data_IF_567260898713
#
_entry.id   IF_567260898713
#
_cell.length_a   1.000
_cell.length_b   1.000
_cell.length_c   1.000
_cell.angle_alpha   90.00
_cell.angle_beta   90.00
_cell.angle_gamma   90.00
#
_symmetry.space_group_name_H-M   'P 1'
#
loop_
_entity.id
_entity.type
_entity.pdbx_description
1 polymer ?
#
# COMPACT_ATOMS: atom_id res chain seq x y z
N UNK A 1 -14.52 18.29 10.28
CA UNK A 1 -15.09 17.29 10.91
C UNK A 1 -14.88 16.01 10.58
N UNK A 2 -13.77 15.37 11.81
CA UNK A 2 -13.16 14.55 11.95
C UNK A 2 -14.38 13.28 11.84
N UNK A 3 -13.48 12.20 11.36
CA UNK A 3 -14.34 10.95 11.45
C UNK A 3 -15.76 10.38 12.68
N UNK A 4 -15.12 10.44 13.82
CA UNK A 4 -15.92 10.42 15.24
C UNK A 4 -17.62 11.25 15.26
N UNK A 5 -16.75 12.44 14.47
CA UNK A 5 -18.10 13.05 14.57
C UNK A 5 -19.30 13.00 13.38
N UNK A 6 -18.79 12.70 12.01
CA UNK A 6 -19.62 12.27 11.15
C UNK A 6 -20.23 11.02 11.42
N UNK A 7 -19.82 10.05 12.15
CA UNK A 7 -20.20 9.04 12.45
C UNK A 7 -21.32 8.90 13.64
N UNK A 8 -20.85 9.95 14.26
CA UNK A 8 -22.12 10.23 15.13
C UNK A 8 -23.20 11.07 15.18
N UNK A 9 -22.78 12.13 13.69
CA UNK A 9 -23.87 12.71 13.32
C UNK A 9 -25.15 11.76 12.57
N UNK A 10 -24.54 10.43 12.63
CA UNK A 10 -25.68 9.80 11.42
C UNK A 10 -25.72 8.34 12.52
N UNK A 11 -25.60 8.35 13.80
CA UNK A 11 -26.39 8.17 15.01
C UNK A 11 -25.88 6.45 14.68
N UNK A 12 -23.96 6.50 14.11
CA UNK A 12 -23.16 4.86 13.50
C UNK A 12 -22.37 5.29 14.79
N UNK A 13 -22.33 4.03 16.01
CA UNK A 13 -21.91 3.11 16.55
C UNK A 13 -20.91 2.51 16.34
N UNK A 14 -19.77 2.44 16.01
CA UNK A 14 -18.34 1.76 15.50
C UNK A 14 -17.92 0.75 16.81
N UNK A 15 -17.96 -0.58 16.91
CA UNK A 15 -17.46 -1.29 18.16
C UNK A 15 -15.94 -2.20 17.46
N UNK A 16 -15.10 -1.52 17.57
CA UNK A 16 -13.85 -3.04 17.17
C UNK A 16 -13.32 -3.75 17.79
N UNK A 17 -13.07 -4.76 17.36
CA UNK A 17 -12.91 -6.34 17.50
C UNK A 17 -11.86 -6.92 17.50
N UNK A 18 -10.50 -6.31 18.12
CA UNK A 18 -9.01 -6.73 18.00
C UNK A 18 -8.59 -7.91 19.04
N UNK A 19 -9.34 -8.13 19.91
CA UNK A 19 -9.15 -9.32 20.70
C UNK A 19 -8.44 -9.29 21.44
N UNK A 20 -7.75 -7.55 22.32
CA UNK A 20 -7.38 -6.89 23.36
C UNK A 20 -8.66 -7.15 24.06
N UNK A 21 -8.20 -7.19 25.31
CA UNK A 21 -8.63 -6.87 26.83
C UNK A 21 -9.62 -5.53 26.94
N UNK A 22 -10.56 -5.27 27.13
CA UNK A 22 -11.40 -3.42 27.19
C UNK A 22 -10.90 -4.03 28.87
N UNK A 23 -10.45 -1.98 29.18
CA UNK A 23 -10.24 -1.55 30.07
C UNK A 23 -11.19 -1.31 30.95
N UNK A 24 -11.11 -2.22 32.39
CA UNK A 24 -12.33 -2.36 33.21
C UNK A 24 -12.83 -3.72 33.17
N UNK A 25 -12.87 -4.24 32.19
CA UNK A 25 -13.63 -5.99 32.18
C UNK A 25 -12.37 -6.81 33.10
N UNK A 26 -12.85 -7.38 34.43
CA UNK A 26 -12.16 -8.41 35.02
C UNK A 26 -11.97 -9.43 34.24
N UNK A 27 -10.86 -10.18 34.77
CA UNK A 27 -10.18 -11.04 33.77
C UNK A 27 -11.36 -12.71 33.79
N UNK A 28 -11.73 -12.31 33.07
CA UNK A 28 -12.73 -14.04 32.97
C UNK A 28 -11.58 -15.50 32.38
N UNK A 29 -12.37 -15.99 32.99
CA UNK A 29 -10.67 -17.15 33.28
C UNK A 29 -10.40 -17.86 32.22
N UNK A 30 -9.20 -18.85 32.46
CA UNK A 30 -8.40 -19.28 31.49
C UNK A 30 -7.85 -18.09 30.53
N UNK A 31 -6.78 -18.41 30.31
CA UNK A 31 -5.74 -17.47 29.53
C UNK A 31 -6.48 -18.07 27.93
N UNK A 32 -6.91 -17.14 27.27
CA UNK A 32 -7.98 -17.54 25.78
C UNK A 32 -7.01 -17.30 24.68
N UNK A 33 -6.63 -17.97 23.68
CA UNK A 33 -6.20 -17.71 22.56
C UNK A 33 -6.46 -16.29 22.22
N UNK A 34 -5.77 -15.51 21.56
CA UNK A 34 -5.92 -14.49 21.20
C UNK A 34 -7.12 -14.62 19.82
N UNK A 35 -7.49 -15.24 19.27
CA UNK A 35 -8.73 -16.07 18.41
C UNK A 35 -9.91 -16.10 19.26
N UNK A 36 -9.74 -16.72 20.34
CA UNK A 36 -10.82 -16.98 20.83
C UNK A 36 -11.33 -15.80 22.17
N UNK A 37 -10.46 -14.97 22.36
CA UNK A 37 -10.82 -13.39 22.64
C UNK A 37 -11.81 -12.92 21.45
N UNK A 38 -11.08 -12.95 20.31
CA UNK A 38 -11.88 -12.06 19.01
C UNK A 38 -12.93 -13.21 18.48
N UNK A 39 -13.30 -13.90 18.83
CA UNK A 39 -14.95 -14.99 19.15
C UNK A 39 -15.31 -14.96 19.90
N UNK A 40 -15.08 -14.43 21.15
CA UNK A 40 -16.07 -14.09 22.32
C UNK A 40 -16.28 -12.67 22.38
N UNK A 41 -15.53 -11.45 21.68
CA UNK A 41 -16.11 -10.41 21.84
C UNK A 41 -16.97 -10.16 20.45
N UNK A 42 -16.75 -10.87 19.37
CA UNK A 42 -17.98 -11.34 18.43
C UNK A 42 -19.06 -11.89 18.54
N UNK A 43 -19.13 -12.76 19.36
CA UNK A 43 -21.07 -13.47 20.01
C UNK A 43 -21.11 -11.89 20.69
N UNK A 44 -20.29 -11.24 22.03
CA UNK A 44 -20.88 -10.22 22.56
C UNK A 44 -21.78 -9.16 21.70
N UNK A 45 -21.02 -8.81 20.59
CA UNK A 45 -21.07 -7.97 19.51
C UNK A 45 -22.82 -8.20 18.88
N UNK A 46 -22.66 -9.26 18.88
CA UNK A 46 -23.86 -9.65 17.75
C UNK A 46 -25.05 -10.12 19.11
N UNK A 47 -24.92 -10.86 20.15
CA UNK A 47 -26.02 -11.36 21.34
C UNK A 47 -26.71 -9.43 22.03
N UNK A 48 -25.76 -8.52 21.80
CA UNK A 48 -25.99 -7.35 22.67
C UNK A 48 -26.63 -6.30 21.53
N UNK A 49 -26.59 -6.93 20.51
CA UNK A 49 -27.89 -6.46 19.05
C UNK A 49 -28.72 -5.85 18.86
N UNK A 50 -29.29 -4.67 19.96
CA UNK A 50 -30.71 -4.14 20.17
C UNK A 50 -30.75 -2.81 18.93
N UNK A 51 -29.79 -2.13 18.43
CA UNK A 51 -29.31 -1.38 17.53
C UNK A 51 -28.43 -1.38 16.50
N UNK A 52 -29.04 -0.31 15.45
CA UNK A 52 -28.19 -0.53 14.12
C UNK A 52 -26.59 0.06 14.35
N UNK A 53 -25.54 -0.71 14.46
CA UNK A 53 -24.36 -0.91 14.87
C UNK A 53 -23.25 -1.21 13.61
N UNK A 54 -21.77 -0.69 13.27
CA UNK A 54 -21.09 -1.03 12.38
C UNK A 54 -20.20 -1.71 13.79
N UNK A 55 -19.79 -2.98 13.30
CA UNK A 55 -18.79 -3.77 13.86
C UNK A 55 -17.69 -4.12 12.55
N UNK A 56 -16.17 -3.62 13.29
CA UNK A 56 -14.92 -4.02 12.93
C UNK A 56 -14.55 -5.11 12.90
N UNK A 57 -14.20 -5.86 11.99
CA UNK A 57 -13.25 -7.03 12.30
C UNK A 57 -12.13 -6.76 11.18
N UNK A 58 -10.33 -6.90 12.26
CA UNK A 58 -9.32 -5.63 11.82
C UNK A 58 -8.69 -7.47 10.89
N UNK A 59 -9.01 -8.91 11.26
CA UNK A 59 -8.67 -9.70 11.58
C UNK A 59 -9.79 -10.86 10.51
N UNK A 60 -10.31 -10.45 9.98
CA UNK A 60 -11.92 -11.44 9.20
C UNK A 60 -10.71 -12.52 8.78
N UNK A 61 -9.98 -12.60 8.08
CA UNK A 61 -9.21 -13.50 7.59
C UNK A 61 -8.28 -14.84 8.35
N UNK A 62 -7.83 -14.38 9.59
CA UNK A 62 -7.73 -14.87 10.60
C UNK A 62 -8.78 -15.71 11.37
N UNK A 63 -10.21 -15.54 11.86
CA UNK A 63 -11.04 -15.97 12.06
C UNK A 63 -11.93 -16.59 11.34
N UNK A 64 -11.59 -16.36 9.98
CA UNK A 64 -12.24 -17.32 8.97
C UNK A 64 -10.89 -18.39 7.83
N UNK A 65 -10.25 -17.74 7.60
CA UNK A 65 -9.37 -18.89 7.18
C UNK A 65 -8.94 -19.83 7.43
N UNK A 66 -8.55 -20.96 7.00
CA UNK A 66 -8.24 -22.05 7.48
C UNK A 66 -7.60 -22.79 6.30
N UNK A 67 -6.44 -23.65 6.79
CA UNK A 67 -5.27 -24.85 6.05
C UNK A 67 -6.22 -25.60 5.50
N UNK A 68 -6.74 -26.44 4.63
CA UNK A 68 -7.50 -27.32 4.84
C UNK A 68 -8.95 -27.75 4.60
N UNK A 69 -9.59 -26.36 4.96
CA UNK A 69 -11.13 -26.83 4.91
C UNK A 69 -11.60 -25.78 6.16
N UNK A 70 -12.78 -25.46 6.72
CA UNK A 70 -13.38 -24.67 7.37
C UNK A 70 -13.23 -25.70 9.04
N UNK A 71 -12.77 -24.90 9.77
CA UNK A 71 -12.06 -25.20 11.16
C UNK A 71 -13.58 -24.78 11.24
N UNK A 72 -13.72 -25.67 12.91
CA UNK A 72 -15.20 -25.52 13.73
C UNK A 72 -15.23 -23.82 14.14
N UNK A 73 -14.17 -23.15 14.59
CA UNK A 73 -13.79 -22.28 14.70
C UNK A 73 -14.33 -21.05 13.88
N UNK A 74 -14.21 -21.10 12.59
CA UNK A 74 -14.52 -20.19 11.21
C UNK A 74 -15.82 -20.80 10.94
N UNK A 75 -16.51 -22.06 10.96
CA UNK A 75 -17.89 -22.32 11.33
C UNK A 75 -18.69 -21.42 12.32
N UNK A 76 -18.64 -21.07 13.46
CA UNK A 76 -18.62 -20.38 14.17
C UNK A 76 -18.88 -18.97 13.88
N UNK A 77 -18.16 -18.72 13.86
CA UNK A 77 -17.87 -17.15 13.07
C UNK A 77 -18.69 -16.62 11.93
N UNK A 78 -18.50 -17.94 11.03
CA UNK A 78 -19.74 -17.43 9.98
C UNK A 78 -20.88 -17.84 10.30
N UNK A 79 -21.47 -18.98 11.42
CA UNK A 79 -22.91 -18.88 11.71
C UNK A 79 -23.27 -17.34 12.68
N UNK A 80 -22.25 -16.79 13.41
CA UNK A 80 -22.64 -15.44 14.37
C UNK A 80 -22.45 -14.13 12.78
N UNK A 81 -21.60 -14.00 11.82
CA UNK A 81 -21.59 -13.17 10.99
C UNK A 81 -23.13 -13.11 10.47
N UNK A 82 -24.34 -14.49 10.44
CA UNK A 82 -24.86 -14.24 9.50
C UNK A 82 -26.41 -13.78 10.65
N UNK A 83 -25.74 -14.41 11.94
CA UNK A 83 -27.03 -14.31 13.11
C UNK A 83 -27.89 -12.56 13.20
N UNK A 84 -27.19 -11.87 12.48
CA UNK A 84 -27.64 -10.19 13.50
C UNK A 84 -27.72 -9.47 12.19
N UNK A 85 -29.05 -9.25 11.28
CA UNK A 85 -28.74 -8.42 10.15
C UNK A 85 -28.90 -6.89 9.88
N UNK A 86 -29.08 -6.52 11.44
CA UNK A 86 -29.21 -5.00 11.79
C UNK A 86 -27.29 -4.75 11.79
N UNK A 87 -26.53 -5.71 11.91
CA UNK A 87 -25.15 -5.22 11.85
C UNK A 87 -24.60 -5.25 10.35
N UNK A 88 -24.05 -4.05 10.56
CA UNK A 88 -22.85 -3.67 9.44
C UNK A 88 -21.71 -3.90 9.72
N UNK A 89 -20.84 -5.30 8.65
CA UNK A 89 -20.02 -5.39 9.20
C UNK A 89 -18.62 -4.49 8.28
N UNK A 90 -17.72 -4.02 8.91
CA UNK A 90 -16.53 -4.28 8.11
C UNK A 90 -15.44 -5.06 8.42
N UNK A 91 -14.92 -5.39 7.03
CA UNK A 91 -13.85 -6.60 7.30
C UNK A 91 -12.52 -6.13 7.00
N UNK A 92 -11.54 -6.27 7.68
CA UNK A 92 -10.46 -6.25 7.11
C UNK A 92 -9.72 -7.97 6.69
N UNK A 93 -9.16 -7.94 5.65
CA UNK A 93 -7.94 -9.07 5.81
C UNK A 93 -6.68 -8.66 4.56
N UNK A 94 -5.67 -9.47 5.15
CA UNK A 94 -4.73 -9.41 3.95
C UNK A 94 -4.61 -9.95 2.77
N UNK A 95 -4.15 -9.57 1.40
CA UNK A 95 -3.99 -9.62 0.22
C UNK A 95 -4.25 -10.76 0.03
N UNK A 96 -2.97 -11.63 0.66
CA UNK A 96 -2.18 -12.41 0.27
C UNK A 96 -3.03 -13.76 0.70
N UNK A 97 -4.18 -13.93 1.75
CA UNK A 97 -5.18 -14.71 2.37
C UNK A 97 -6.22 -14.69 1.42
N UNK A 98 -6.72 -15.79 1.31
CA UNK A 98 -8.20 -16.13 0.39
C UNK A 98 -9.23 -16.34 1.88
N UNK A 99 -10.44 -15.56 0.94
CA UNK A 99 -11.65 -15.96 2.37
C UNK A 99 -12.25 -17.01 1.58
N UNK A 100 -13.20 -18.03 2.25
CA UNK A 100 -13.97 -18.49 2.10
C UNK A 100 -15.24 -17.95 1.15
N UNK A 101 -15.79 -18.43 0.29
CA UNK A 101 -17.12 -18.18 -0.62
C UNK A 101 -17.93 -17.46 -0.23
N UNK A 102 -18.75 -18.15 1.59
CA UNK A 102 -19.52 -17.62 1.82
C UNK A 102 -19.22 -17.07 3.00
N UNK A 103 -17.78 -16.33 3.42
CA UNK A 103 -17.75 -14.84 3.97
C UNK A 103 -17.72 -14.11 2.93
N UNK A 104 -16.94 -14.34 1.33
CA UNK A 104 -17.04 -13.38 0.40
C UNK A 104 -17.59 -12.79 0.20
N UNK A 105 -19.20 -13.38 0.03
CA UNK A 105 -20.46 -12.86 -0.10
C UNK A 105 -21.11 -12.50 0.62
N UNK A 106 -20.86 -11.97 1.87
CA UNK A 106 -21.13 -11.25 3.09
C UNK A 106 -21.02 -9.85 3.04
N UNK A 107 -19.80 -9.92 1.99
CA UNK A 107 -18.82 -8.04 2.05
C UNK A 107 -19.47 -8.20 0.38
N UNK A 108 -20.16 -7.51 0.05
CA UNK A 108 -20.64 -7.28 -1.19
C UNK A 108 -19.98 -5.84 -1.70
N UNK A 109 -19.88 -5.19 -1.09
CA UNK A 109 -19.09 -3.81 -1.00
C UNK A 109 -17.34 -3.86 -0.82
N UNK A 110 -16.48 -4.13 -1.91
CA UNK A 110 -15.06 -4.36 -1.37
C UNK A 110 -14.00 -3.17 -1.67
N UNK A 111 -13.45 -2.73 -0.94
CA UNK A 111 -12.55 -1.43 -1.23
C UNK A 111 -11.25 -2.43 -1.12
N UNK A 112 -10.21 -2.35 -2.00
CA UNK A 112 -8.43 -2.75 -1.76
C UNK A 112 -8.04 -1.01 -1.29
N UNK A 113 -7.61 -0.99 -0.70
CA UNK A 113 -6.69 -0.14 -0.45
C UNK A 113 -4.88 -0.47 -0.72
N UNK A 114 -4.45 -0.33 -1.80
CA UNK A 114 -3.28 -0.52 -2.05
C UNK A 114 -1.94 0.78 -2.62
N UNK A 115 -1.45 0.09 -1.78
CA UNK A 115 0.13 1.21 -1.79
C UNK A 115 -0.60 2.16 -0.44
N UNK A 116 0.21 3.08 -0.79
CA UNK A 116 -0.01 4.75 0.09
C UNK A 116 -0.32 5.85 -0.88
N UNK A 117 -1.19 6.40 -1.16
CA UNK A 117 -1.78 7.86 -1.30
C UNK A 117 -0.59 8.80 -1.54
N UNK A 118 -0.73 9.13 -2.61
CA UNK A 118 0.87 10.45 -2.67
C UNK A 118 0.38 11.25 -1.95
N UNK A 119 -0.40 11.69 -1.58
CA UNK A 119 -0.68 13.04 -0.56
C UNK A 119 -0.52 12.55 0.74
N UNK A 120 -0.94 11.15 1.30
CA UNK A 120 -0.15 10.84 2.35
C UNK A 120 0.90 10.31 2.61
N UNK A 121 1.63 10.29 1.86
CA UNK A 121 3.14 9.87 2.34
C UNK A 121 3.82 10.74 3.41
N UNK A 122 3.91 11.98 2.93
CA UNK A 122 4.17 12.75 3.88
C UNK A 122 3.73 12.76 5.19
N UNK A 123 2.53 12.07 5.85
CA UNK A 123 2.17 11.89 7.12
C UNK A 123 2.64 11.20 7.64
N UNK A 124 3.27 9.95 6.64
CA UNK A 124 4.12 8.56 7.15
C UNK A 124 5.38 8.38 7.27
N UNK A 125 6.02 10.05 6.57
CA UNK A 125 7.57 9.65 7.22
C UNK A 125 7.57 10.44 8.32
N UNK A 126 8.98 10.27 9.46
CA UNK A 126 9.08 11.19 10.59
C UNK A 126 9.94 11.81 10.12
N UNK A 127 10.21 13.05 11.36
CA UNK A 127 10.93 14.17 10.80
C UNK A 127 12.75 13.05 11.13
N UNK A 128 12.83 12.68 12.20
CA UNK A 128 14.20 11.61 12.00
C UNK A 128 14.11 10.62 11.10
N UNK A 129 13.20 10.41 10.01
CA UNK A 129 13.90 9.63 8.59
C UNK A 129 13.68 10.60 7.35
N UNK A 130 12.98 12.00 7.42
CA UNK A 130 13.18 12.63 6.51
C UNK A 130 14.61 13.51 6.82
N UNK A 131 15.51 13.12 7.91
CA UNK A 131 16.79 14.19 7.80
C UNK A 131 17.93 13.32 7.28
N UNK A 132 17.60 11.74 6.92
CA UNK A 132 18.25 10.91 6.29
C UNK A 132 18.50 10.90 4.66
N UNK A 133 17.58 11.99 4.20
CA UNK A 133 17.47 12.59 2.66
C UNK A 133 17.92 13.98 2.41
N UNK A 134 18.79 14.43 3.43
CA UNK A 134 19.13 16.00 3.30
C UNK A 134 18.07 16.72 4.09
N UNK A 135 18.58 18.53 3.79
CA UNK A 135 18.13 19.26 4.49
C UNK A 135 16.24 19.75 3.87
N UNK A 136 16.17 19.60 2.35
CA UNK A 136 15.34 19.73 1.59
C UNK A 136 14.42 18.29 0.80
N UNK A 137 14.56 17.72 2.09
CA UNK A 137 13.67 16.13 2.03
C UNK A 137 11.99 16.38 1.00
N UNK A 138 12.42 16.14 -0.06
CA UNK A 138 11.00 16.22 -1.18
C UNK A 138 9.84 15.03 -0.67
N UNK A 139 8.94 14.80 -0.03
CA UNK A 139 8.41 13.37 -0.17
C UNK A 139 7.52 12.90 -1.18
N UNK A 140 7.74 13.65 -2.66
CA UNK A 140 7.17 13.44 -3.88
C UNK A 140 8.45 13.11 -4.88
N UNK A 141 9.28 13.19 -4.19
CA UNK A 141 10.52 12.34 -4.72
C UNK A 141 10.84 10.92 -4.35
N UNK A 142 10.47 10.71 -3.20
CA UNK A 142 10.03 9.49 -2.17
C UNK A 142 9.18 8.27 -3.17
N UNK A 143 7.82 8.86 -3.37
CA UNK A 143 7.18 8.09 -3.52
C UNK A 143 7.34 6.98 -5.20
N UNK A 144 8.01 8.02 -5.67
CA UNK A 144 8.71 6.81 -6.91
C UNK A 144 8.89 5.26 -6.63
N UNK A 145 10.10 5.18 -5.30
CA UNK A 145 10.81 4.59 -5.01
C UNK A 145 9.71 3.40 -3.78
N UNK A 146 8.73 3.84 -3.20
CA UNK A 146 7.99 3.35 -2.93
C UNK A 146 6.55 3.06 -2.56
N UNK A 147 6.31 3.06 -4.53
CA UNK A 147 4.96 3.17 -5.19
C UNK A 147 4.38 2.01 -4.94
N UNK A 148 3.26 1.64 -4.38
CA UNK A 148 2.41 0.35 -4.39
C UNK A 148 2.61 -0.90 -3.16
N UNK A 149 3.80 -0.16 -1.63
CA UNK A 149 4.21 -0.37 -0.73
C UNK A 149 2.76 0.17 -0.03
N UNK A 150 2.45 -0.70 1.22
CA UNK A 150 1.45 -0.51 1.89
C UNK A 150 2.20 0.28 3.42
N UNK A 151 1.90 0.79 4.15
CA UNK A 151 1.99 2.07 5.20
C UNK A 151 2.95 0.82 5.90
N UNK A 152 2.10 -0.11 6.26
CA UNK A 152 3.20 -1.23 7.50
C UNK A 152 4.33 -0.90 7.21
N UNK A 153 4.83 -1.70 5.78
CA UNK A 153 5.93 -1.94 4.88
C UNK A 153 6.67 -1.12 4.61
N UNK A 154 6.46 0.45 4.71
CA UNK A 154 6.87 1.66 4.80
C UNK A 154 7.65 2.07 5.39
N UNK A 155 6.74 2.07 6.80
CA UNK A 155 7.38 2.44 8.40
C UNK A 155 8.30 1.62 8.44
N UNK A 156 8.45 0.23 8.57
CA UNK A 156 9.49 -0.73 8.62
C UNK A 156 10.53 -0.59 7.61
N UNK A 157 10.41 0.05 6.82
CA UNK A 157 11.68 -0.03 5.67
C UNK A 157 12.41 1.64 6.02
N UNK A 158 11.53 2.56 6.21
CA UNK A 158 12.39 3.85 6.88
C UNK A 158 12.59 3.79 7.89
N UNK A 159 12.26 3.20 9.29
CA UNK A 159 12.86 2.57 10.46
C UNK A 159 14.17 2.18 10.05
N UNK A 160 14.48 1.01 9.20
CA UNK A 160 15.82 0.68 8.39
C UNK A 160 16.91 1.63 7.93
N UNK A 161 16.20 2.59 7.60
CA UNK A 161 17.35 3.63 7.18
C UNK A 161 18.64 3.94 7.80
N UNK A 162 19.84 3.42 7.37
CA UNK A 162 21.21 3.83 7.91
C UNK A 162 21.91 5.04 7.39
N UNK A 163 22.54 5.80 8.59
CA UNK A 163 23.45 6.80 7.06
C UNK A 163 23.46 8.66 8.76
N UNK A 164 24.26 9.31 8.06
CA UNK A 164 24.25 10.53 9.20
C UNK A 164 22.85 11.19 8.58
N UNK A 165 22.52 12.06 9.74
CA UNK A 165 21.70 13.49 9.44
C UNK A 165 21.82 14.62 8.45
N UNK A 166 21.11 14.66 7.79
CA UNK A 166 21.32 15.94 6.49
C UNK A 166 22.65 15.36 5.26
N UNK A 167 22.42 14.37 4.88
CA UNK A 167 23.68 14.34 4.13
C UNK A 167 23.74 15.49 3.15
N UNK A 168 24.55 15.70 2.38
CA UNK A 168 24.42 16.51 1.02
C UNK A 168 23.77 16.33 0.18
N UNK A 169 23.82 14.85 -0.28
CA UNK A 169 23.32 13.78 -1.57
C UNK A 169 22.25 12.58 -0.58
N UNK A 170 20.96 12.65 -1.51
CA UNK A 170 20.13 11.87 -0.85
C UNK A 170 20.19 10.46 -1.51
N UNK A 171 21.24 10.38 -2.24
CA UNK A 171 22.01 9.18 -2.86
C UNK A 171 21.26 7.77 -2.05
N UNK A 172 22.27 7.81 -1.45
CA UNK A 172 22.44 6.44 -0.23
C UNK A 172 21.09 6.11 0.55
N UNK A 173 20.60 6.91 0.76
CA UNK A 173 19.03 6.67 1.31
C UNK A 173 18.07 6.25 0.26
N UNK A 174 17.93 6.39 -1.03
CA UNK A 174 17.21 6.47 -2.05
C UNK A 174 17.48 4.74 -2.65
N UNK A 175 19.11 4.51 -2.60
CA UNK A 175 19.50 3.05 -2.70
C UNK A 175 19.07 2.51 -1.47
N UNK A 176 19.41 2.67 -0.44
CA UNK A 176 18.68 1.45 0.48
C UNK A 176 17.02 1.17 0.43
N UNK A 177 16.56 1.55 0.15
CA UNK A 177 15.14 1.76 -0.11
C UNK A 177 15.08 0.90 -1.35
N UNK A 178 15.75 1.36 -2.15
CA UNK A 178 15.48 0.94 -4.13
C UNK A 178 15.71 -1.10 -3.46
N UNK A 179 16.83 -0.83 -2.74
CA UNK A 179 17.59 -2.33 -2.64
C UNK A 179 16.12 -3.56 -2.45
N UNK A 180 15.50 -2.66 -1.12
CA UNK A 180 14.41 -3.31 -0.32
C UNK A 180 13.37 -3.82 -1.10
N UNK A 181 12.98 -2.49 -2.17
CA UNK A 181 11.89 -2.43 -3.00
C UNK A 181 12.00 -3.16 -3.99
N UNK A 182 12.51 -3.63 -4.85
CA UNK A 182 13.57 -4.64 -5.77
C UNK A 182 13.00 -5.58 -5.54
N UNK A 183 12.36 -6.31 -4.31
CA UNK A 183 11.75 -7.76 -4.18
C UNK A 183 10.58 -8.13 -5.41
N UNK A 184 11.41 -9.32 -6.43
CA UNK A 184 10.09 -9.88 -6.78
C UNK A 184 10.41 -9.88 -8.40
N UNK A 185 10.18 -10.04 -9.55
CA UNK A 185 9.92 -10.58 -11.47
C UNK A 185 10.83 -9.04 -12.06
N UNK A 186 10.75 -7.74 -10.66
CA UNK A 186 11.05 -6.56 -11.35
C UNK A 186 12.88 -6.76 -11.14
N UNK A 187 13.09 -6.73 -12.33
CA UNK A 187 14.64 -6.19 -12.73
C UNK A 187 15.16 -4.74 -13.02
N UNK A 188 15.96 -4.69 -12.19
CA UNK A 188 17.02 -2.66 -12.14
C UNK A 188 17.65 -3.08 -13.32
N UNK A 189 17.47 -2.43 -14.68
CA UNK A 189 18.38 -2.67 -16.12
C UNK A 189 19.20 -1.44 -15.29
N UNK A 190 21.14 -1.94 -15.88
CA UNK A 190 21.60 -0.65 -15.97
C UNK A 190 22.17 -0.23 -17.26
N UNK A 191 21.43 -0.43 -17.99
CA UNK A 191 21.34 -0.24 -19.61
C UNK A 191 21.62 1.10 -19.58
N UNK A 192 22.95 1.98 -20.35
CA UNK A 192 22.61 3.85 -20.61
C UNK A 192 22.06 4.13 -21.99
N UNK A 193 20.99 4.57 -21.99
CA UNK A 193 20.23 5.35 -23.02
C UNK A 193 21.38 6.10 -23.97
N UNK A 194 22.51 6.54 -24.12
CA UNK A 194 22.95 7.10 -24.98
C UNK A 194 24.45 6.34 -25.44
N UNK A 195 24.75 5.81 -24.11
CA UNK A 195 26.55 4.79 -24.60
C UNK A 195 26.01 3.83 -25.15
N UNK A 196 25.01 3.23 -24.94
CA UNK A 196 24.87 2.00 -25.05
C UNK A 196 23.02 1.34 -26.12
N UNK A 197 22.72 2.45 -26.63
CA UNK A 197 22.10 2.43 -27.70
C UNK A 197 22.19 2.99 -28.93
N UNK A 198 22.26 2.35 -29.72
CA UNK A 198 23.23 3.14 -31.20
C UNK A 198 21.64 3.74 -31.92
N UNK A 199 21.88 4.76 -32.49
CA UNK A 199 21.02 5.40 -33.71
C UNK A 199 19.72 5.60 -32.42
N UNK A 200 18.62 5.92 -33.05
CA UNK A 200 17.11 6.59 -32.37
C UNK A 200 17.08 8.05 -31.97
N UNK A 201 18.30 8.91 -32.63
CA UNK A 201 18.30 10.29 -32.39
C UNK A 201 16.73 10.93 -32.29
N UNK A 202 16.36 11.04 -32.98
CA UNK A 202 14.72 11.46 -33.17
C UNK A 202 14.06 11.26 -32.01
N UNK A 203 14.18 9.74 -31.90
CA UNK A 203 13.40 9.22 -30.37
C UNK A 203 13.61 9.55 -29.21
N UNK A 204 15.26 9.02 -28.95
CA UNK A 204 15.94 9.75 -27.48
C UNK A 204 15.63 11.04 -27.35
N UNK A 205 15.32 11.92 -28.95
CA UNK A 205 15.56 13.45 -28.58
C UNK A 205 14.14 13.59 -27.93
N UNK A 206 12.80 13.09 -28.26
CA UNK A 206 11.51 12.71 -28.02
C UNK A 206 11.42 12.20 -26.70
N UNK A 207 12.39 11.23 -26.26
CA UNK A 207 12.22 11.00 -24.83
C UNK A 207 12.70 11.60 -23.80
N UNK A 208 13.72 12.40 -24.21
CA UNK A 208 14.33 13.21 -23.10
C UNK A 208 12.74 14.81 -23.11
N UNK A 209 12.32 15.60 -24.15
CA UNK A 209 11.50 16.43 -23.75
C UNK A 209 10.63 16.03 -23.48
N UNK A 210 9.61 15.10 -23.53
CA UNK A 210 8.59 14.51 -23.64
C UNK A 210 8.05 13.80 -22.07
N UNK A 211 9.49 13.24 -21.92
CA UNK A 211 9.32 12.31 -20.53
C UNK A 211 10.46 12.61 -19.43
N UNK A 212 11.83 12.81 -19.81
CA UNK A 212 12.73 12.84 -19.02
C UNK A 212 12.83 14.42 -18.50
N UNK A 213 12.71 15.63 -18.82
CA UNK A 213 12.75 16.29 -18.93
C UNK A 213 11.44 16.85 -17.85
N UNK A 214 10.09 16.33 -18.36
CA UNK A 214 8.92 16.36 -17.66
C UNK A 214 9.26 15.54 -16.33
N UNK A 215 9.89 14.30 -15.90
CA UNK A 215 10.05 13.90 -14.68
C UNK A 215 11.05 14.42 -13.99
N UNK A 216 12.31 14.81 -14.45
CA UNK A 216 13.03 15.94 -13.54
C UNK A 216 12.85 16.87 -12.70
N UNK A 217 11.70 18.00 -13.98
CA UNK A 217 11.02 18.94 -13.51
C UNK A 217 10.12 18.76 -12.09
N UNK A 218 9.17 17.81 -12.63
CA UNK A 218 8.37 16.86 -11.27
C UNK A 218 9.22 16.74 -9.92
N UNK A 219 10.26 16.03 -10.14
CA UNK A 219 11.04 15.49 -9.00
C UNK A 219 11.65 16.74 -7.94
N UNK A 220 11.55 17.81 -8.54
CA UNK A 220 12.02 19.54 -7.91
C UNK A 220 10.49 20.05 -7.61
N UNK A 221 9.57 19.75 -8.33
CA UNK A 221 8.34 20.37 -8.43
C UNK A 221 7.79 19.92 -6.20
N UNK A 222 7.59 20.74 -6.02
CA UNK A 222 6.96 20.62 -4.49
C UNK A 222 5.01 21.42 -4.48
N UNK A 223 4.99 21.45 -5.15
CA UNK A 223 3.47 22.31 -5.38
C UNK A 223 2.36 21.02 -5.99
N UNK A 224 1.27 20.67 -4.87
CA UNK A 224 0.72 19.46 -5.33
C UNK A 224 -0.09 20.04 -6.43
N UNK A 225 -0.38 21.18 -7.10
CA UNK A 225 -1.63 21.40 -8.03
C UNK A 225 -0.66 21.78 -9.32
N UNK A 226 0.65 22.31 -9.29
CA UNK A 226 1.60 21.79 -10.33
C UNK A 226 2.06 20.29 -11.21
N UNK A 227 2.16 19.69 -9.85
CA UNK A 227 2.40 18.36 -9.83
C UNK A 227 1.42 17.45 -10.61
N UNK A 228 0.30 18.01 -10.40
CA UNK A 228 -1.26 16.81 -10.62
C UNK A 228 -1.04 17.61 -12.23
N UNK A 229 -1.07 18.89 -12.47
CA UNK A 229 -0.66 19.44 -13.94
C UNK A 229 0.59 18.50 -14.81
N UNK A 230 1.95 18.22 -14.02
CA UNK A 230 3.07 17.63 -14.68
C UNK A 230 2.32 16.31 -14.84
N UNK A 231 1.83 15.83 -13.98
CA UNK A 231 1.28 14.08 -13.86
C UNK A 231 0.26 14.16 -15.31
N UNK A 232 -0.62 14.65 -15.82
CA UNK A 232 -1.18 14.59 -16.98
C UNK A 232 -0.11 15.29 -18.39
N UNK A 233 0.76 15.36 -18.69
CA UNK A 233 1.63 15.45 -19.23
C UNK A 233 2.21 14.13 -19.47
N UNK A 234 2.59 13.76 -18.92
CA UNK A 234 3.50 12.34 -18.94
C UNK A 234 2.52 11.34 -19.66
N UNK A 235 3.05 10.78 -20.76
CA UNK A 235 2.49 9.46 -21.55
C UNK A 235 1.81 8.73 -20.52
N UNK A 236 0.75 7.82 -20.61
CA UNK A 236 0.68 6.63 -19.61
C UNK A 236 1.36 5.52 -20.42
N UNK A 237 1.37 5.27 -21.40
CA UNK A 237 2.20 4.09 -22.61
C UNK A 237 2.63 4.71 -23.93
N UNK A 238 3.84 3.35 -23.47
CA UNK A 238 4.74 3.88 -24.94
C UNK A 238 4.72 1.91 -25.85
N UNK A 239 4.68 2.54 -27.30
CA UNK A 239 4.54 1.18 -27.65
C UNK A 239 5.60 0.89 -28.58
N UNK A 240 6.38 0.21 -28.40
CA UNK A 240 7.84 -0.33 -29.18
C UNK A 240 7.40 -1.38 -30.08
N UNK A 241 7.57 -0.90 -31.45
CA UNK A 241 6.85 -1.42 -32.53
C UNK A 241 8.25 -1.97 -33.87
N UNK A 242 8.03 -2.96 -34.44
CA UNK A 242 9.14 -3.59 -35.51
C UNK A 242 9.62 -5.08 -35.61
N UNK A 243 10.81 -5.18 -36.74
CA UNK A 243 11.09 -6.42 -36.91
C UNK A 243 11.64 -7.14 -35.68
N UNK A 244 11.34 -8.66 -35.60
CA UNK A 244 12.65 -9.12 -34.04
C UNK A 244 13.55 -8.48 -34.03
N UNK A 245 14.33 -8.45 -32.96
CA UNK A 245 15.99 -7.91 -32.80
C UNK A 245 16.37 -6.52 -33.19
N UNK A 246 15.53 -5.47 -33.55
CA UNK A 246 15.86 -4.46 -33.51
C UNK A 246 16.12 -3.57 -31.82
N UNK A 247 15.85 -4.34 -30.97
CA UNK A 247 16.56 -3.82 -29.26
C UNK A 247 15.11 -3.47 -28.91
N UNK A 248 14.40 -3.82 -29.16
CA UNK A 248 13.06 -3.35 -28.42
C UNK A 248 12.97 -3.32 -26.68
N UNK A 249 13.59 -4.72 -26.27
CA UNK A 249 14.02 -4.94 -25.41
C UNK A 249 14.40 -4.22 -24.44
N UNK A 250 15.71 -3.76 -25.33
CA UNK A 250 16.96 -3.53 -24.83
C UNK A 250 16.79 -2.15 -24.29
N UNK A 251 16.06 -1.08 -25.12
CA UNK A 251 15.71 -0.01 -25.53
C UNK A 251 14.51 0.10 -24.34
N UNK A 252 13.86 -0.71 -24.28
CA UNK A 252 12.82 -0.78 -22.81
C UNK A 252 13.58 -0.68 -21.53
N UNK A 253 14.61 -1.34 -21.54
CA UNK A 253 15.80 -1.48 -20.19
C UNK A 253 16.17 -0.25 -19.80
N UNK A 254 16.94 0.29 -21.16
CA UNK A 254 17.81 1.49 -20.92
C UNK A 254 16.82 2.75 -20.66
N UNK A 255 15.28 3.00 -21.28
CA UNK A 255 14.46 3.76 -20.76
C UNK A 255 14.25 3.90 -19.06
N UNK A 256 13.99 2.48 -18.69
CA UNK A 256 13.83 2.04 -17.19
C UNK A 256 14.45 2.78 -16.61
N UNK A 257 16.07 2.28 -16.97
CA UNK A 257 17.63 3.17 -16.37
C UNK A 257 17.30 4.60 -16.46
N UNK A 258 16.91 5.33 -17.31
CA UNK A 258 16.86 6.94 -17.60
C UNK A 258 15.63 7.38 -17.02
N UNK A 259 14.91 6.85 -16.68
CA UNK A 259 13.91 7.27 -15.64
C UNK A 259 14.03 6.91 -14.18
N UNK A 260 15.00 6.25 -13.78
CA UNK A 260 15.15 5.67 -12.48
C UNK A 260 14.19 4.25 -12.31
N UNK A 261 13.82 3.62 -12.64
CA UNK A 261 12.54 3.06 -12.71
C UNK A 261 12.74 1.33 -12.33
N UNK A 262 12.15 0.28 -11.92
CA UNK A 262 12.30 -0.97 -12.30
C UNK A 262 11.42 -1.41 -13.56
N UNK A 263 12.00 -2.65 -14.11
CA UNK A 263 11.15 -3.05 -15.01
C UNK A 263 10.76 -4.32 -15.00
N UNK A 264 9.70 -4.60 -15.87
CA UNK A 264 8.78 -6.16 -15.36
C UNK A 264 8.93 -6.51 -16.85
N UNK A 265 9.45 -7.62 -17.15
CA UNK A 265 9.33 -8.40 -18.59
C UNK A 265 8.10 -9.60 -18.13
N UNK A 266 7.16 -9.45 -19.01
CA UNK A 266 6.33 -10.14 -19.03
C UNK A 266 5.65 -11.05 -20.18
#
# INVERSE_FOLDING_TARGET
MNLRGRLRSQELRCQFLDGRSREGEPPTGMPQSFLGTMISQLRDAVRGAVERRVVVLPHLDLLTTSQGGLTAEAREVIALLYENPELVWLGFKDATFSLPAVIENLFPHRYSVLGIARDRLPQLVTQKEARKFGRGFNPWALYKYVSGMNAVRLRKLLSTLEGEDYPEHSSRAYAQIRQVTSGGKLEVPSVDLETQIGGYRRVKQRLQSEILDVLAYKDRCTDPAQLRRLEKLVPRGMIFWGPPGTGKTLFAKAVATAIGAAITIV
#
